data_IF_870711073570
#
_entry.id   IF_870711073570
#
_cell.length_a   1.000
_cell.length_b   1.000
_cell.length_c   1.000
_cell.angle_alpha   90.00
_cell.angle_beta   90.00
_cell.angle_gamma   90.00
#
_symmetry.space_group_name_H-M   'P 1'
#
loop_
_entity.id
_entity.type
_entity.pdbx_description
1 polymer ?
#
# COMPACT_ATOMS: atom_id res chain seq x y z
N UNK A 1 4.57 -14.60 -0.98
CA UNK A 1 5.81 -13.84 -0.68
C UNK A 1 5.41 -12.70 0.40
N UNK A 2 6.04 -12.68 1.50
CA UNK A 2 6.00 -12.40 2.84
C UNK A 2 5.56 -10.94 2.91
N UNK A 3 5.51 -10.27 1.69
CA UNK A 3 4.72 -8.66 2.03
C UNK A 3 3.43 -8.20 1.70
N UNK A 4 2.81 -9.91 1.13
CA UNK A 4 1.44 -9.74 0.79
C UNK A 4 0.59 -9.77 2.18
N UNK A 5 1.24 -10.65 3.47
CA UNK A 5 1.04 -10.81 4.79
C UNK A 5 1.26 -9.71 5.45
N UNK A 6 2.25 -8.71 5.09
CA UNK A 6 2.90 -7.95 6.12
C UNK A 6 2.68 -6.26 5.50
N UNK A 7 2.08 -6.53 5.10
CA UNK A 7 1.83 -4.70 4.10
C UNK A 7 0.94 -3.96 4.96
N UNK A 8 -0.05 -3.94 6.39
CA UNK A 8 -0.69 -3.80 6.87
C UNK A 8 -0.49 -3.81 8.37
N UNK A 9 0.79 -4.66 8.39
CA UNK A 9 1.37 -4.73 9.60
C UNK A 9 1.69 -3.86 10.71
N UNK A 10 1.91 -2.38 9.71
CA UNK A 10 1.72 -1.15 10.59
C UNK A 10 0.66 -0.69 11.08
N UNK A 11 -0.63 -1.08 10.80
CA UNK A 11 -1.70 -0.81 11.82
C UNK A 11 -1.79 -1.75 12.95
N UNK A 12 -1.10 -2.36 13.44
CA UNK A 12 -1.08 -3.06 14.46
C UNK A 12 -0.35 -2.02 16.08
N UNK A 13 -1.00 -1.67 17.00
CA UNK A 13 -0.89 -1.03 17.87
C UNK A 13 0.65 -1.28 18.86
N UNK A 14 1.08 -2.30 18.55
CA UNK A 14 2.54 -2.33 18.97
C UNK A 14 3.69 -1.56 17.78
N UNK A 15 3.59 -1.95 16.39
CA UNK A 15 4.11 -1.40 15.52
C UNK A 15 3.85 -0.30 15.42
N UNK A 16 3.00 0.24 15.43
CA UNK A 16 2.38 2.08 14.80
C UNK A 16 3.59 3.07 15.90
N UNK A 17 3.82 3.75 15.39
CA UNK A 17 4.68 5.09 15.77
C UNK A 17 4.17 6.27 15.32
N UNK A 18 3.97 6.52 13.84
CA UNK A 18 4.37 7.50 12.82
C UNK A 18 2.56 7.89 13.06
N UNK A 19 2.08 6.61 12.63
CA UNK A 19 0.27 6.80 12.41
C UNK A 19 0.23 6.91 11.16
N UNK A 20 1.50 6.72 9.82
CA UNK A 20 1.37 5.80 8.82
C UNK A 20 1.91 4.54 8.60
N UNK A 21 0.77 3.78 8.21
CA UNK A 21 1.09 2.32 8.33
C UNK A 21 2.45 2.07 7.44
N UNK A 22 2.49 2.27 6.18
CA UNK A 22 3.38 1.72 5.27
C UNK A 22 4.72 1.78 5.69
N UNK A 23 5.03 3.41 6.51
CA UNK A 23 6.29 2.98 7.18
C UNK A 23 6.90 2.65 8.55
N UNK A 24 5.77 2.73 9.05
CA UNK A 24 5.63 2.10 10.34
C UNK A 24 5.98 0.40 10.44
N UNK A 25 4.75 -0.05 9.60
CA UNK A 25 5.59 -1.68 9.03
C UNK A 25 6.50 -2.14 8.32
N UNK A 26 7.18 -0.78 7.45
CA UNK A 26 8.22 -0.99 7.03
C UNK A 26 9.24 -1.30 7.84
N UNK A 27 9.29 -0.02 8.75
CA UNK A 27 10.48 -0.17 10.05
C UNK A 27 10.39 -1.36 10.93
N UNK A 28 8.88 -1.68 11.06
CA UNK A 28 9.40 -3.22 11.87
C UNK A 28 9.69 -4.41 10.91
N UNK A 29 9.39 -4.36 9.36
CA UNK A 29 9.68 -5.65 9.18
C UNK A 29 11.36 -6.07 8.87
N UNK A 30 11.75 -4.25 8.48
CA UNK A 30 13.58 -4.30 8.80
C UNK A 30 14.05 -4.65 9.97
N UNK A 31 13.67 -4.28 10.89
CA UNK A 31 14.13 -4.61 12.40
C UNK A 31 13.59 -6.46 13.18
N UNK A 32 12.70 -6.84 12.21
CA UNK A 32 12.57 -8.18 12.59
C UNK A 32 13.14 -8.80 11.33
N UNK A 33 14.27 -8.58 10.66
CA UNK A 33 14.81 -9.31 9.69
C UNK A 33 14.68 -9.99 8.30
N UNK A 34 13.05 -9.05 8.48
CA UNK A 34 12.89 -9.23 6.66
C UNK A 34 13.83 -8.85 5.82
N UNK A 35 14.12 -8.94 4.62
CA UNK A 35 15.15 -8.91 3.75
C UNK A 35 14.72 -7.46 2.87
N UNK A 36 15.27 -6.46 2.52
CA UNK A 36 15.16 -5.83 1.56
C UNK A 36 14.18 -5.22 0.88
N UNK A 37 14.07 -6.53 0.18
CA UNK A 37 13.19 -6.54 -0.70
C UNK A 37 11.63 -6.22 0.03
N UNK A 38 11.03 -7.28 0.95
CA UNK A 38 9.85 -6.78 1.68
C UNK A 38 9.63 -5.44 2.34
N UNK A 39 10.57 -5.03 2.92
CA UNK A 39 10.66 -3.70 3.59
C UNK A 39 10.21 -2.73 2.69
N UNK A 40 10.80 -2.56 1.97
CA UNK A 40 10.32 -1.87 0.44
C UNK A 40 8.88 -2.56 -0.20
N UNK A 41 8.49 -3.55 -0.30
CA UNK A 41 7.44 -3.76 -0.59
C UNK A 41 6.47 -3.23 0.68
N UNK A 42 6.65 -3.17 1.98
CA UNK A 42 5.58 -2.85 2.44
C UNK A 42 5.69 -1.63 2.55
N UNK A 43 7.01 -0.50 2.75
CA UNK A 43 6.79 0.62 2.34
C UNK A 43 6.23 1.21 1.27
N UNK A 44 5.96 0.70 0.05
CA UNK A 44 5.49 1.12 -0.63
C UNK A 44 4.08 0.77 -1.62
N UNK A 45 3.67 -0.16 -0.26
CA UNK A 45 2.70 -0.92 -0.51
C UNK A 45 1.00 -0.23 -1.47
N UNK A 46 0.30 -0.32 -2.36
CA UNK A 46 -0.81 0.19 -2.69
C UNK A 46 -0.61 1.76 -2.87
N UNK A 47 0.09 2.27 -3.57
CA UNK A 47 0.69 3.88 -4.02
C UNK A 47 0.75 4.66 -2.29
N UNK A 48 1.07 3.91 -1.97
CA UNK A 48 1.52 4.47 -0.18
C UNK A 48 2.34 5.95 -0.21
N UNK A 49 3.72 6.09 -1.57
CA UNK A 49 4.21 7.35 -1.52
C UNK A 49 3.60 8.27 -2.25
N UNK A 50 2.08 8.23 -2.41
CA UNK A 50 1.21 9.40 -2.79
C UNK A 50 0.61 10.32 -1.31
N UNK A 51 0.58 9.01 -0.58
CA UNK A 51 -0.30 9.36 0.34
C UNK A 51 0.66 10.03 1.44
N UNK A 52 2.19 9.73 1.58
CA UNK A 52 3.14 10.15 2.44
C UNK A 52 3.46 11.19 1.28
N UNK A 53 3.82 11.40 0.30
CA UNK A 53 3.46 12.91 -0.38
C UNK A 53 2.34 14.32 0.19
N UNK A 54 0.99 13.70 0.09
CA UNK A 54 -0.42 13.93 0.81
C UNK A 54 0.13 14.85 2.20
N UNK A 55 0.78 13.89 3.24
CA UNK A 55 1.22 14.19 4.58
C UNK A 55 2.10 14.39 4.47
N UNK A 56 3.16 15.21 3.77
CA UNK A 56 4.39 15.84 4.19
C UNK A 56 5.39 14.86 4.63
N UNK A 57 5.23 13.83 4.77
CA UNK A 57 6.31 12.52 5.05
C UNK A 57 7.31 12.26 4.21
N UNK A 58 8.70 12.56 4.19
CA UNK A 58 10.26 11.81 4.45
C UNK A 58 10.18 10.48 4.41
N UNK A 59 9.90 9.43 5.40
CA UNK A 59 10.57 8.57 5.65
C UNK A 59 10.91 7.37 4.78
N UNK A 60 9.90 7.23 3.78
CA UNK A 60 9.52 6.34 2.90
C UNK A 60 11.06 6.33 1.58
N UNK A 61 11.81 7.84 1.95
CA UNK A 61 13.30 7.77 1.00
C UNK A 61 14.33 7.03 1.71
N UNK A 62 14.21 5.93 2.58
CA UNK A 62 14.93 5.26 3.45
C UNK A 62 14.62 4.00 2.99
N UNK A 63 13.87 3.51 2.14
CA UNK A 63 13.83 2.31 1.44
C UNK A 63 13.76 2.46 -0.13
N UNK A 64 14.03 1.47 -0.58
CA UNK A 64 14.89 1.69 -1.91
C UNK A 64 13.45 1.26 -2.85
N UNK A 65 13.02 1.93 -4.26
CA UNK A 65 11.97 1.05 -4.69
C UNK A 65 12.15 0.04 -5.12
N UNK A 66 10.84 -0.55 -4.74
CA UNK A 66 10.98 -2.16 -5.45
C UNK A 66 10.45 -2.60 -6.96
N UNK A 67 10.55 -3.74 -7.49
CA UNK A 67 10.49 -4.01 -8.61
C UNK A 67 9.48 -3.78 -8.99
N UNK A 68 9.09 -2.93 -10.16
CA UNK A 68 7.29 -2.35 -10.12
C UNK A 68 6.57 -3.86 -10.69
N UNK A 69 6.84 -4.81 -11.07
CA UNK A 69 6.86 -5.98 -11.14
C UNK A 69 5.83 -6.66 -9.91
N UNK A 70 6.99 -6.89 -9.34
CA UNK A 70 6.12 -7.00 -7.84
C UNK A 70 5.85 -6.14 -6.83
N UNK A 71 5.64 -4.90 -7.04
CA UNK A 71 4.50 -3.94 -6.48
C UNK A 71 3.46 -4.42 -6.76
N UNK A 72 3.13 -3.96 -8.35
CA UNK A 72 2.41 -4.45 -9.11
C UNK A 72 1.16 -5.69 -8.25
N UNK A 73 1.82 -6.66 -8.30
CA UNK A 73 1.15 -7.87 -7.85
C UNK A 73 0.71 -7.87 -6.32
N UNK A 74 1.39 -7.16 -5.22
CA UNK A 74 1.16 -6.64 -4.16
C UNK A 74 0.10 -5.79 -4.44
N UNK A 75 -0.23 -4.16 -5.21
CA UNK A 75 -1.11 -3.92 -5.16
C UNK A 75 -2.50 -3.91 -5.58
N UNK A 76 -2.23 -5.40 -7.03
CA UNK A 76 -3.53 -6.35 -7.48
C UNK A 76 -4.36 -7.15 -6.16
N UNK A 77 -3.05 -7.59 -5.21
CA UNK A 77 -3.36 -9.09 -4.27
C UNK A 77 -4.13 -7.84 -2.94
N UNK A 78 -3.77 -6.82 -2.63
CA UNK A 78 -4.92 -5.66 -2.08
C UNK A 78 -5.88 -5.31 -2.49
N UNK A 79 -6.12 -4.56 -3.62
CA UNK A 79 -6.81 -4.32 -4.31
C UNK A 79 -8.03 -5.15 -4.66
N UNK A 80 -7.74 -6.39 -4.75
CA UNK A 80 -8.78 -7.28 -5.38
C UNK A 80 -9.25 -8.40 -4.03
N UNK A 81 -8.61 -7.82 -2.62
CA UNK A 81 -9.28 -8.72 -1.73
C UNK A 81 -9.69 -7.75 -0.88
N UNK A 82 -11.30 -8.29 -0.66
CA UNK A 82 -12.02 -7.49 1.18
C UNK A 82 -11.35 -8.09 1.87
N UNK A 83 -11.57 -7.49 3.22
CA UNK A 83 -11.18 -7.71 4.29
C UNK A 83 -11.05 -9.27 4.88
N UNK A 84 -12.52 -10.29 4.40
CA UNK A 84 -12.78 -10.95 4.60
C UNK A 84 -12.18 -12.46 4.21
N UNK A 85 -10.99 -11.57 3.01
CA UNK A 85 -10.73 -12.13 1.96
C UNK A 85 -11.50 -13.00 0.10
N UNK A 86 -13.06 -11.70 0.45
CA UNK A 86 -13.41 -12.93 -0.48
C UNK A 86 -13.13 -11.46 -1.55
N UNK A 87 -13.46 -12.16 -3.15
CA UNK A 87 -12.60 -11.16 -3.87
C UNK A 87 -13.91 -9.93 -4.14
N UNK A 88 -12.90 -9.08 -4.61
CA UNK A 88 -14.15 -7.73 -4.71
C UNK A 88 -13.29 -6.85 -6.31
N UNK A 89 -14.07 -5.93 -6.56
CA UNK A 89 -13.50 -5.21 -7.76
C UNK A 89 -12.28 -4.05 -7.11
N UNK A 90 -11.88 -3.52 -8.03
CA UNK A 90 -10.67 -2.57 -8.09
C UNK A 90 -11.47 -1.31 -7.53
N UNK A 91 -12.02 -0.84 -8.12
CA UNK A 91 -12.93 0.22 -8.64
C UNK A 91 -13.84 0.23 -7.46
N UNK A 92 -14.40 -1.07 -7.05
CA UNK A 92 -15.48 -0.88 -5.73
C UNK A 92 -14.58 -0.37 -4.53
N UNK A 93 -13.59 -1.26 -4.29
CA UNK A 93 -12.50 -1.54 -3.21
C UNK A 93 -11.98 0.39 -3.41
N UNK A 94 -11.67 0.55 -4.35
CA UNK A 94 -11.29 2.41 -4.62
C UNK A 94 -12.41 3.62 -3.33
N UNK A 95 -13.43 2.93 -4.64
CA UNK A 95 -14.66 3.66 -3.92
C UNK A 95 -14.94 3.57 -3.03
N UNK A 96 -15.25 2.99 -2.25
CA UNK A 96 -15.10 2.20 -0.58
C UNK A 96 -14.11 3.17 0.06
N UNK A 97 -12.81 3.14 -0.32
CA UNK A 97 -11.88 4.26 0.50
C UNK A 97 -12.63 5.73 0.14
N UNK A 98 -12.53 6.40 -0.89
CA UNK A 98 -13.00 7.34 -1.23
C UNK A 98 -14.44 7.84 -0.49
N UNK A 99 -15.48 6.66 0.07
CA UNK A 99 -16.82 7.15 0.55
C UNK A 99 -15.94 7.18 1.98
N UNK A 100 -15.10 6.35 2.59
CA UNK A 100 -15.23 6.03 4.03
C UNK A 100 -14.48 7.46 4.67
N UNK A 101 -13.48 8.35 3.92
CA UNK A 101 -12.61 9.11 4.42
C UNK A 101 -12.75 10.55 3.46
N UNK A 102 -12.99 11.80 4.01
CA UNK A 102 -13.41 13.13 3.79
C UNK A 102 -12.26 13.29 2.93
N UNK A 103 -12.93 14.14 1.74
CA UNK A 103 -12.27 14.72 0.98
C UNK A 103 -10.53 15.67 1.01
N UNK A 104 -10.80 16.03 2.51
CA UNK A 104 -9.52 16.43 3.31
C UNK A 104 -8.56 15.77 3.89
N UNK A 105 -9.17 14.43 3.94
CA UNK A 105 -8.36 13.11 4.62
C UNK A 105 -7.07 12.84 3.61
N UNK A 106 -5.46 13.15 3.80
CA UNK A 106 -4.42 12.73 3.36
C UNK A 106 -4.75 11.00 2.39
N UNK A 107 -5.77 10.09 3.08
CA UNK A 107 -5.70 9.15 2.48
C UNK A 107 -7.07 9.26 1.15
N UNK A 108 -7.91 9.78 1.52
CA UNK A 108 -9.02 9.95 0.44
C UNK A 108 -8.23 11.15 -1.16
N UNK A 109 -7.45 12.11 -0.62
CA UNK A 109 -6.63 12.51 -1.53
C UNK A 109 -5.86 12.10 -2.51
N UNK A 110 -4.98 10.93 -1.65
CA UNK A 110 -3.98 9.86 -2.19
C UNK A 110 -4.67 8.88 -3.40
N UNK A 111 -5.37 8.64 -2.56
CA UNK A 111 -6.36 7.63 -3.74
C UNK A 111 -6.99 8.24 -4.62
N UNK A 112 -7.39 9.61 -4.66
CA UNK A 112 -8.21 10.26 -5.95
C UNK A 112 -7.07 10.46 -6.68
N UNK A 113 -6.10 11.36 -6.45
CA UNK A 113 -4.53 11.51 -7.36
C UNK A 113 -3.96 10.16 -8.12
N UNK A 114 -3.99 9.32 -6.98
CA UNK A 114 -3.67 7.56 -7.61
C UNK A 114 -4.25 6.50 -8.61
N UNK A 115 -6.05 7.41 -8.49
CA UNK A 115 -6.58 6.31 -8.60
C UNK A 115 -6.31 5.30 -9.73
N UNK A 116 -5.51 6.52 -11.29
CA UNK A 116 -5.51 5.54 -12.45
C UNK A 116 -4.60 4.89 -13.02
N UNK A 117 -3.50 5.21 -12.05
CA UNK A 117 -2.14 3.97 -11.53
C UNK A 117 -2.65 3.09 -11.00
N UNK A 118 -3.22 3.39 -9.76
CA UNK A 118 -3.72 1.96 -8.98
C UNK A 118 -4.25 1.06 -9.91
N UNK A 119 -4.97 1.11 -10.56
CA UNK A 119 -6.04 0.85 -11.43
C UNK A 119 -5.48 -0.04 -12.85
N UNK A 120 -4.58 0.74 -13.28
CA UNK A 120 -3.32 0.67 -13.87
C UNK A 120 -2.33 -0.99 -13.86
N UNK A 121 -2.31 -0.88 -12.36
CA UNK A 121 -0.99 -1.13 -11.89
C UNK A 121 -2.05 -2.72 -11.57
N UNK A 122 -3.29 -2.99 -11.30
CA UNK A 122 -4.19 -4.08 -11.20
C UNK A 122 -4.35 -4.75 -12.68
N UNK A 123 -4.85 -3.92 -13.98
CA UNK A 123 -4.67 -4.13 -15.25
C UNK A 123 -3.15 -4.82 -15.81
N UNK A 124 -2.06 -4.18 -15.57
CA UNK A 124 -1.03 -4.76 -16.15
C UNK A 124 -0.88 -6.58 -15.24
N UNK A 125 -1.11 -7.10 -14.26
CA UNK A 125 -0.96 -8.19 -13.43
C UNK A 125 -2.26 -9.09 -14.30
N UNK A 126 -3.80 -8.69 -14.58
CA UNK A 126 -4.52 -9.38 -15.52
C UNK A 126 -4.16 -10.42 -16.83
N UNK A 127 -3.17 -8.68 -17.44
CA UNK A 127 -2.47 -9.26 -18.70
C UNK A 127 -1.30 -10.31 -18.71
N UNK A 128 -0.58 -10.57 -16.82
CA UNK A 128 0.53 -11.76 -17.02
C UNK A 128 -0.32 -12.76 -17.54
N UNK A 129 -1.97 -13.58 -17.17
CA UNK A 129 -2.13 -14.07 -17.24
C UNK A 129 -3.35 -14.47 -19.08
#
# INVERSE_FOLDING_TARGET
>A
MAAAWLHDIGYAPSVRRTGFHPLDGAEFVRSAGFGKLVASLVAFHTGAHVEASERGLQGLSEFGDPPSDVLDALTFCDLTTGPDGSPVSADDRLSDVLTRYAPEDPVHRAVDAGREELLAAVQRVRDWL
#
